data_IF_874738692242
#
_entry.id   IF_874738692242
#
_cell.length_a   1.000
_cell.length_b   1.000
_cell.length_c   1.000
_cell.angle_alpha   90.00
_cell.angle_beta   90.00
_cell.angle_gamma   90.00
#
_symmetry.space_group_name_H-M   'P 1'
#
loop_
_entity.id
_entity.type
_entity.pdbx_description
1 polymer ?
#
# COMPACT_ATOMS: atom_id res chain seq x y z
N UNK A 1 -7.02 16.94 0.07
CA UNK A 1 -5.39 17.44 0.33
C UNK A 1 -5.11 17.53 -0.64
N UNK A 2 -4.31 19.08 0.10
CA UNK A 2 -3.27 19.41 -0.64
C UNK A 2 -2.30 18.82 -0.26
N UNK A 3 -1.02 18.15 -1.10
CA UNK A 3 -0.33 17.83 -1.25
C UNK A 3 0.97 18.39 -0.84
N UNK A 4 1.32 19.08 0.36
CA UNK A 4 2.24 19.94 1.32
C UNK A 4 3.52 19.66 0.85
N UNK A 5 3.97 20.27 -0.41
CA UNK A 5 5.78 19.94 -0.92
C UNK A 5 6.48 20.51 0.13
N UNK A 6 7.48 19.31 0.48
CA UNK A 6 8.30 19.49 1.65
C UNK A 6 9.84 19.18 0.61
N UNK A 7 10.82 20.80 0.53
CA UNK A 7 11.63 20.80 0.21
C UNK A 7 12.53 20.35 1.02
N UNK A 8 14.45 19.54 0.09
CA UNK A 8 15.42 20.01 1.40
C UNK A 8 16.32 20.52 0.03
N UNK A 9 17.57 20.25 0.65
CA UNK A 9 19.09 20.63 -0.34
C UNK A 9 19.96 19.67 -0.08
N UNK A 10 20.58 18.82 -1.50
CA UNK A 10 21.66 17.56 -1.37
C UNK A 10 22.31 17.85 -2.41
N UNK A 11 23.58 17.74 -1.85
CA UNK A 11 24.88 18.16 -2.54
C UNK A 11 25.26 17.03 -3.47
N UNK A 12 26.40 16.80 -4.05
CA UNK A 12 26.94 15.77 -5.48
C UNK A 12 27.19 15.12 -4.57
N UNK A 13 27.49 15.23 -3.29
CA UNK A 13 27.87 13.23 -2.24
C UNK A 13 26.74 12.64 -1.84
N UNK A 14 25.25 13.22 -2.48
CA UNK A 14 24.03 13.03 -1.78
C UNK A 14 24.05 12.98 -0.35
N UNK A 15 24.64 13.83 0.19
CA UNK A 15 23.89 14.28 1.67
C UNK A 15 23.22 15.40 1.76
N UNK A 16 22.32 15.55 2.76
CA UNK A 16 21.03 16.48 3.23
C UNK A 16 21.67 17.63 3.76
N UNK A 17 21.62 18.67 3.61
CA UNK A 17 21.76 19.85 4.03
C UNK A 17 21.21 20.61 5.48
N UNK A 18 22.13 20.56 6.46
CA UNK A 18 21.51 20.86 8.17
C UNK A 18 21.01 22.15 8.24
N UNK A 19 20.65 23.35 8.29
CA UNK A 19 20.84 24.67 8.55
C UNK A 19 20.17 24.61 10.78
N UNK A 20 21.21 24.45 11.21
CA UNK A 20 21.23 25.01 12.44
C UNK A 20 21.28 26.67 13.01
N UNK A 21 21.05 26.69 14.15
CA UNK A 21 21.15 28.42 14.93
C UNK A 21 22.68 28.44 14.98
N UNK A 22 23.41 27.67 14.92
CA UNK A 22 25.11 27.77 15.35
C UNK A 22 26.23 27.87 13.86
N UNK A 23 25.66 26.72 12.76
CA UNK A 23 26.23 27.00 11.62
C UNK A 23 25.41 25.94 10.52
N UNK A 24 24.87 25.94 9.06
CA UNK A 24 25.06 24.88 8.53
C UNK A 24 26.13 23.81 7.96
N UNK A 25 25.64 22.68 8.05
CA UNK A 25 26.89 21.48 7.74
C UNK A 25 26.19 20.53 6.75
N UNK A 26 26.89 19.59 6.32
CA UNK A 26 26.74 18.33 5.45
C UNK A 26 26.92 16.70 6.18
N UNK A 27 25.85 16.11 6.14
CA UNK A 27 25.93 14.53 6.65
C UNK A 27 25.19 14.59 7.66
N UNK A 28 23.87 15.40 7.71
CA UNK A 28 22.67 14.89 8.22
C UNK A 28 22.22 13.50 7.79
N UNK A 29 21.54 13.14 8.27
CA UNK A 29 20.54 11.66 8.15
C UNK A 29 19.39 12.14 7.39
N UNK A 30 18.94 13.59 8.01
CA UNK A 30 17.50 13.84 7.77
C UNK A 30 17.32 15.26 7.25
N UNK A 31 18.09 16.04 6.81
CA UNK A 31 18.88 17.25 6.46
C UNK A 31 17.34 18.45 6.91
N UNK A 32 17.97 19.73 6.69
CA UNK A 32 16.95 20.90 7.06
C UNK A 32 16.00 20.51 6.19
N UNK A 33 14.42 20.44 6.41
CA UNK A 33 13.26 20.29 5.44
C UNK A 33 12.63 21.37 5.50
N UNK A 34 12.40 22.31 4.04
CA UNK A 34 11.55 23.76 4.24
C UNK A 34 10.41 23.57 3.42
N UNK A 35 9.21 24.37 3.81
CA UNK A 35 8.46 24.25 2.63
C UNK A 35 7.98 25.87 1.87
N UNK A 36 8.63 26.26 1.58
CA UNK A 36 9.08 27.82 0.41
C UNK A 36 9.99 27.50 0.02
N UNK A 37 9.69 26.99 -1.46
CA UNK A 37 10.84 26.78 -2.45
C UNK A 37 11.94 27.92 -2.80
N UNK A 38 11.67 29.28 -2.55
CA UNK A 38 12.51 30.62 -2.85
C UNK A 38 13.15 30.21 -1.88
N UNK A 39 13.37 29.75 -0.26
CA UNK A 39 14.03 29.49 1.00
C UNK A 39 15.13 28.20 0.35
N UNK A 40 14.75 27.43 -0.19
CA UNK A 40 15.16 26.24 -0.37
C UNK A 40 16.36 26.24 -1.31
N UNK A 41 15.83 27.49 -2.67
CA UNK A 41 16.89 28.03 -3.87
C UNK A 41 17.96 28.18 -2.90
N UNK A 42 17.79 29.42 -1.83
CA UNK A 42 18.58 30.37 -1.91
C UNK A 42 19.53 29.85 -0.73
N UNK A 43 19.21 29.15 -0.49
CA UNK A 43 19.87 27.89 0.41
C UNK A 43 21.10 27.05 -0.69
N UNK A 44 20.29 26.81 -1.32
CA UNK A 44 21.07 25.46 -2.39
C UNK A 44 22.18 26.76 -3.17
N UNK A 45 21.45 27.57 -3.31
CA UNK A 45 22.69 28.76 -4.11
C UNK A 45 23.69 29.09 -2.85
N UNK A 46 23.46 29.71 -2.12
CA UNK A 46 24.62 29.91 -1.06
C UNK A 46 25.36 29.15 -0.39
N UNK A 47 24.97 27.63 -0.11
CA UNK A 47 25.50 26.29 0.52
C UNK A 47 26.33 25.67 -0.63
N UNK A 48 26.20 25.93 -1.88
CA UNK A 48 25.89 24.67 -2.78
C UNK A 48 24.95 23.56 -2.41
N UNK A 49 24.51 22.95 -3.66
CA UNK A 49 23.95 21.83 -4.07
C UNK A 49 22.48 22.01 -5.08
N UNK A 50 22.06 20.96 -4.59
CA UNK A 50 20.11 21.01 -5.47
C UNK A 50 19.17 21.03 -4.83
N UNK A 51 18.13 21.47 -4.76
CA UNK A 51 17.00 21.41 -4.26
C UNK A 51 16.28 19.79 -4.85
N UNK A 52 15.80 19.12 -3.39
CA UNK A 52 14.70 17.96 -3.67
C UNK A 52 13.63 18.33 -2.98
N UNK A 53 12.59 17.42 -3.75
CA UNK A 53 10.97 17.59 -3.13
C UNK A 53 11.59 16.22 -2.27
N UNK A 54 10.63 16.18 -1.22
CA UNK A 54 9.98 14.72 -0.36
C UNK A 54 8.84 14.81 -1.35
N UNK A 55 8.95 13.25 -1.28
CA UNK A 55 7.78 12.72 -1.74
C UNK A 55 7.37 11.53 -0.39
N UNK A 56 6.23 11.33 -0.12
CA UNK A 56 5.86 10.55 0.68
C UNK A 56 5.56 9.15 0.38
N UNK A 57 5.84 7.89 0.77
CA UNK A 57 5.97 6.53 0.34
C UNK A 57 4.45 6.46 -0.19
N UNK A 58 4.36 6.03 -1.85
CA UNK A 58 3.45 6.24 -1.36
C UNK A 58 2.32 4.59 -1.31
N UNK A 59 1.27 4.83 -1.19
CA UNK A 59 0.44 3.95 0.18
C UNK A 59 -0.09 2.81 -0.66
N UNK A 60 0.92 1.71 0.06
CA UNK A 60 0.40 0.46 -0.54
C UNK A 60 -0.65 -0.03 -0.98
N UNK A 61 -0.89 -1.17 -1.75
CA UNK A 61 -2.20 -1.76 -2.50
C UNK A 61 -2.10 -3.39 -1.40
N UNK A 62 -3.36 -3.36 -1.14
CA UNK A 62 -3.33 -4.82 -0.03
C UNK A 62 -4.12 -5.38 -1.43
N UNK A 63 -3.65 -6.74 -1.79
CA UNK A 63 -3.53 -7.50 -2.59
C UNK A 63 -3.83 -9.07 -2.10
N UNK A 64 -4.31 -9.36 -3.04
CA UNK A 64 -4.58 -11.32 -2.84
C UNK A 64 -3.48 -11.76 -2.95
N UNK A 65 -2.85 -12.98 -2.38
CA UNK A 65 -2.06 -14.18 -3.11
C UNK A 65 -1.94 -13.98 -4.66
N UNK A 66 -3.16 -14.43 -5.43
CA UNK A 66 -3.43 -14.79 -6.79
C UNK A 66 -2.89 -13.69 -7.40
N UNK A 67 -3.07 -12.14 -6.73
CA UNK A 67 -3.01 -10.72 -7.14
C UNK A 67 -1.45 -10.66 -6.94
N UNK A 68 -1.14 -10.81 -6.32
CA UNK A 68 0.33 -10.62 -5.66
C UNK A 68 1.39 -11.45 -6.71
N UNK A 69 1.02 -12.84 -7.06
CA UNK A 69 1.34 -13.50 -7.89
C UNK A 69 1.42 -12.78 -9.56
N UNK A 70 0.80 -12.27 -9.86
CA UNK A 70 0.90 -11.63 -10.98
C UNK A 70 1.59 -10.28 -11.06
N UNK A 71 1.57 -9.41 -10.14
CA UNK A 71 2.81 -8.64 -9.70
C UNK A 71 4.50 -8.90 -9.67
N UNK A 72 4.62 -9.65 -9.46
CA UNK A 72 5.93 -10.88 -9.31
C UNK A 72 6.14 -10.90 -10.71
N UNK A 73 5.49 -11.99 -10.88
CA UNK A 73 5.67 -11.82 -12.86
C UNK A 73 5.81 -10.92 -13.40
N UNK A 74 5.40 -9.61 -13.29
CA UNK A 74 5.35 -8.32 -14.20
C UNK A 74 6.62 -7.97 -13.47
N UNK A 75 7.08 -7.95 -12.65
CA UNK A 75 8.49 -7.35 -12.08
C UNK A 75 9.57 -8.17 -12.92
N UNK A 76 9.12 -9.63 -12.82
CA UNK A 76 10.66 -10.82 -13.68
C UNK A 76 10.67 -10.61 -15.00
N UNK A 77 9.14 -10.49 -15.78
CA UNK A 77 9.03 -10.13 -16.94
C UNK A 77 9.28 -9.32 -17.81
N UNK A 78 9.93 -9.90 -19.25
CA UNK A 78 10.37 -8.54 -20.05
C UNK A 78 9.19 -7.95 -20.65
N UNK A 79 7.77 -7.98 -20.03
CA UNK A 79 6.73 -7.13 -21.06
C UNK A 79 5.78 -6.84 -19.52
N UNK A 80 6.21 -5.69 -18.68
CA UNK A 80 5.39 -5.82 -17.59
C UNK A 80 4.05 -6.35 -17.96
N UNK A 81 3.32 -4.91 -18.87
CA UNK A 81 2.33 -4.54 -19.25
C UNK A 81 1.50 -5.86 -19.74
N UNK A 82 2.05 -6.76 -20.45
CA UNK A 82 1.33 -7.56 -20.75
C UNK A 82 1.00 -8.81 -19.68
N UNK A 83 1.82 -9.13 -18.64
CA UNK A 83 1.79 -9.76 -17.65
C UNK A 83 0.28 -9.16 -16.83
N UNK A 84 0.09 -7.90 -16.79
CA UNK A 84 -0.96 -7.55 -15.92
C UNK A 84 -2.05 -7.22 -16.83
N UNK A 85 -2.13 -7.15 -18.29
CA UNK A 85 -2.96 -7.11 -19.21
C UNK A 85 -3.19 -8.97 -19.24
N UNK A 86 -2.79 -9.80 -19.57
CA UNK A 86 -3.04 -10.99 -19.82
C UNK A 86 -3.84 -11.74 -18.55
N UNK A 87 -3.16 -11.59 -17.29
CA UNK A 87 -3.30 -12.19 -16.01
C UNK A 87 -4.33 -11.55 -15.32
N UNK A 88 -4.66 -10.36 -15.17
CA UNK A 88 -5.10 -9.16 -14.47
C UNK A 88 -6.35 -9.09 -14.31
N UNK A 89 -7.87 -9.94 -15.51
CA UNK A 89 -8.37 -9.61 -15.75
C UNK A 89 -9.47 -8.45 -15.28
N UNK A 90 -10.17 -8.05 -14.39
CA UNK A 90 -11.07 -6.71 -14.32
C UNK A 90 -10.22 -5.89 -13.23
N UNK A 91 -9.09 -6.66 -12.68
CA UNK A 91 -8.11 -6.17 -11.45
C UNK A 91 -6.74 -5.41 -12.15
N UNK A 92 -6.58 -4.98 -13.22
CA UNK A 92 -5.57 -4.54 -14.24
C UNK A 92 -5.29 -2.85 -13.04
N UNK A 93 -5.87 -2.28 -12.77
CA UNK A 93 -5.77 -0.75 -11.97
C UNK A 93 -5.22 -1.19 -10.50
N UNK A 94 -5.75 -1.80 -9.80
CA UNK A 94 -4.68 -2.50 -8.77
C UNK A 94 -3.50 -3.10 -8.91
N UNK A 95 -2.94 -3.87 -9.91
CA UNK A 95 -2.16 -4.34 -10.17
C UNK A 95 -1.00 -3.58 -10.39
N UNK A 96 -1.60 -2.39 -11.53
CA UNK A 96 -0.43 -1.14 -11.89
C UNK A 96 -0.33 -0.55 -10.67
N UNK A 97 -1.12 -0.23 -10.03
CA UNK A 97 -1.08 0.67 -8.67
C UNK A 97 -0.19 0.05 -7.44
N UNK A 98 -0.35 -1.69 -7.90
CA UNK A 98 0.78 -2.54 -6.95
C UNK A 98 1.79 -2.54 -7.27
N UNK A 99 2.09 -2.78 -8.90
CA UNK A 99 3.48 -2.43 -9.34
C UNK A 99 4.33 -0.82 -9.46
N UNK A 100 3.68 -0.09 -9.11
CA UNK A 100 4.64 0.97 -8.91
C UNK A 100 5.09 2.09 -7.50
N UNK A 101 3.81 1.27 -6.50
CA UNK A 101 3.29 1.39 -5.44
C UNK A 101 3.79 0.89 -4.13
N UNK A 102 4.00 -0.95 -4.89
CA UNK A 102 4.11 -1.89 -4.18
C UNK A 102 2.81 -2.13 -3.37
N UNK A 103 2.83 -3.42 -2.51
CA UNK A 103 1.37 -3.70 -2.32
C UNK A 103 2.17 -4.77 -0.83
N UNK A 104 1.02 -5.13 -0.47
CA UNK A 104 0.52 -6.18 0.96
C UNK A 104 -0.03 -7.05 0.62
N UNK A 105 0.26 -8.31 1.15
CA UNK A 105 -1.12 -9.79 0.78
C UNK A 105 -1.79 -9.41 1.97
N UNK A 106 -3.04 -9.89 1.76
CA UNK A 106 -3.99 -10.18 2.48
C UNK A 106 -3.48 -11.30 3.35
N UNK A 107 -3.98 -11.50 4.36
CA UNK A 107 -3.55 -12.69 5.55
C UNK A 107 -5.05 -13.26 5.16
N UNK A 108 -4.99 -14.75 4.83
CA UNK A 108 -6.14 -15.71 4.69
C UNK A 108 -7.05 -15.73 6.10
N UNK A 109 -7.79 -15.59 6.15
CA UNK A 109 -8.88 -15.66 7.05
C UNK A 109 -8.85 -17.36 7.59
N UNK A 110 -8.31 -17.77 8.39
CA UNK A 110 -8.33 -18.83 8.36
C UNK A 110 -10.10 -19.35 9.58
N UNK A 111 -11.10 -19.51 8.95
CA UNK A 111 -12.15 -19.60 9.66
C UNK A 111 -12.17 -21.45 10.56
N UNK A 112 -11.62 -21.31 11.76
CA UNK A 112 -12.12 -22.34 12.37
C UNK A 112 -13.26 -22.76 12.32
N UNK A 113 -13.26 -23.90 11.37
CA UNK A 113 -14.81 -24.75 11.68
C UNK A 113 -14.75 -25.30 12.90
N UNK A 114 -15.05 -24.98 13.90
CA UNK A 114 -15.29 -26.03 15.14
C UNK A 114 -16.13 -26.80 14.43
N UNK A 115 -15.32 -28.28 14.51
CA UNK A 115 -16.05 -29.38 14.51
C UNK A 115 -17.01 -29.51 15.32
N UNK A 116 -18.35 -29.44 14.93
CA UNK A 116 -19.32 -30.29 16.27
C UNK A 116 -19.60 -31.88 16.03
N UNK A 117 -18.42 -32.21 17.48
CA UNK A 117 -18.16 -33.55 17.96
C UNK A 117 -19.67 -34.01 18.45
N UNK A 118 -20.18 -35.08 17.38
CA UNK A 118 -21.55 -35.80 17.20
C UNK A 118 -21.60 -36.72 18.47
N UNK A 119 -21.56 -36.16 19.57
CA UNK A 119 -22.02 -37.57 20.62
C UNK A 119 -23.14 -38.43 20.57
N UNK A 120 -23.08 -39.50 19.70
CA UNK A 120 -24.10 -39.71 19.85
C UNK A 120 -24.52 -40.66 21.77
N UNK A 121 -25.85 -40.26 21.87
CA UNK A 121 -26.94 -41.11 22.40
C UNK A 121 -27.86 -40.03 23.76
N UNK A 122 -28.71 -39.58 23.51
CA UNK A 122 -30.10 -40.10 23.86
C UNK A 122 -31.19 -39.15 23.23
N UNK A 123 -32.11 -39.90 23.33
CA UNK A 123 -33.47 -39.51 22.90
C UNK A 123 -34.41 -38.60 23.06
N UNK A 124 -34.51 -37.85 21.92
CA UNK A 124 -35.17 -36.83 22.05
C UNK A 124 -36.51 -37.05 21.24
N UNK A 125 -37.36 -36.63 21.90
CA UNK A 125 -38.96 -36.87 21.85
C UNK A 125 -39.62 -35.72 20.86
N UNK A 126 -40.06 -36.23 19.74
CA UNK A 126 -40.63 -35.56 18.21
C UNK A 126 -41.87 -34.58 19.19
N UNK A 127 -41.98 -33.42 19.01
CA UNK A 127 -43.14 -32.74 19.30
C UNK A 127 -43.02 -31.92 17.69
N UNK A 128 -44.16 -32.68 16.89
CA UNK A 128 -44.55 -31.65 15.58
C UNK A 128 -44.71 -30.76 16.40
N UNK A 129 -44.25 -29.30 15.48
CA UNK A 129 -44.76 -28.59 14.76
C UNK A 129 -44.97 -28.38 12.96
N UNK A 130 -45.91 -28.45 12.66
CA UNK A 130 -46.92 -28.35 11.59
C UNK A 130 -46.82 -27.12 11.08
N UNK A 131 -46.33 -26.21 10.19
CA UNK A 131 -46.35 -25.14 9.55
C UNK A 131 -46.80 -25.34 8.56
N UNK A 132 -47.69 -24.93 8.15
CA UNK A 132 -48.66 -24.85 6.66
C UNK A 132 -47.90 -23.78 5.91
N UNK A 133 -47.65 -24.05 4.41
CA UNK A 133 -47.91 -23.16 3.85
C UNK A 133 -48.95 -22.31 2.78
N UNK A 134 -48.96 -21.60 2.98
CA UNK A 134 -49.91 -20.47 2.24
C UNK A 134 -48.93 -19.49 1.20
N UNK A 135 -48.77 -20.20 0.18
CA UNK A 135 -48.64 -19.22 -1.31
C UNK A 135 -50.17 -18.76 -1.82
N UNK A 136 -49.84 -17.30 -2.24
CA UNK A 136 -50.66 -16.40 -2.88
C UNK A 136 -49.90 -16.88 -4.66
N UNK A 137 -50.63 -17.14 -5.61
CA UNK A 137 -50.15 -16.81 -6.79
C UNK A 137 -51.03 -15.61 -7.61
N UNK A 138 -50.46 -14.48 -7.52
CA UNK A 138 -51.70 -13.62 -8.61
C UNK A 138 -50.90 -13.60 -10.10
#
# INVERSE_FOLDING_TARGET
MSEEKIYLIKNDHGEYLTVERTAPWWNSPVGTAVRNIDVALAWAEKYGGHVVTFVEEPKKVVLTKEQAEIVERAHSGKFPAASIAFYGDDDEEPLMNAYVNGYTVAKEKKYNVKKATYQRGLVLQVRRYRFVNDLPSG
#
